data_IF_674550619065
#
_entry.id   IF_674550619065
#
_cell.length_a   1.000
_cell.length_b   1.000
_cell.length_c   1.000
_cell.angle_alpha   90.00
_cell.angle_beta   90.00
_cell.angle_gamma   90.00
#
_symmetry.space_group_name_H-M   'P 1'
#
loop_
_entity.id
_entity.type
_entity.pdbx_description
1 polymer ?
#
# COMPACT_ATOMS: atom_id res chain seq x y z
N UNK A 1 -8.80 27.80 -7.64
CA UNK A 1 -7.68 27.40 -7.01
C UNK A 1 -7.17 26.43 -8.14
N UNK A 2 -6.11 26.89 -8.66
CA UNK A 2 -5.81 26.06 -10.08
C UNK A 2 -5.08 24.90 -9.50
N UNK A 3 -4.55 24.16 -10.71
CA UNK A 3 -3.98 22.62 -10.55
C UNK A 3 -2.88 22.54 -9.36
N UNK A 4 -2.15 23.60 -9.59
CA UNK A 4 -0.54 23.57 -8.88
C UNK A 4 -1.03 24.07 -7.51
N UNK A 5 -1.89 24.97 -7.46
CA UNK A 5 -1.95 25.72 -6.26
C UNK A 5 -2.81 24.45 -5.18
N UNK A 6 -3.13 23.52 -5.78
CA UNK A 6 -3.52 22.46 -4.92
C UNK A 6 -3.11 21.45 -4.47
N UNK A 7 -1.66 21.00 -5.91
CA UNK A 7 -0.63 20.41 -5.37
C UNK A 7 0.09 20.76 -4.06
N UNK A 8 0.26 22.50 -4.21
CA UNK A 8 1.15 22.97 -3.06
C UNK A 8 0.22 22.57 -1.86
N UNK A 9 -0.94 22.67 -1.71
CA UNK A 9 -1.80 22.51 -0.69
C UNK A 9 -2.07 21.29 0.06
N UNK A 10 -2.27 20.23 -0.87
CA UNK A 10 -1.62 18.81 -0.57
C UNK A 10 -0.45 18.61 -0.14
N UNK A 11 0.05 19.19 -0.33
CA UNK A 11 1.62 18.59 0.24
C UNK A 11 1.87 19.08 1.46
N UNK A 12 1.56 20.52 1.79
CA UNK A 12 1.52 20.71 3.01
C UNK A 12 0.76 19.68 4.02
N UNK A 13 -0.34 19.45 3.71
CA UNK A 13 -1.17 18.62 4.18
C UNK A 13 -0.85 17.33 4.68
N UNK A 14 0.30 16.93 4.17
CA UNK A 14 0.95 15.52 3.91
C UNK A 14 1.85 15.86 5.00
N UNK A 15 2.88 16.89 4.50
CA UNK A 15 4.04 16.91 4.98
C UNK A 15 4.22 17.44 6.54
N UNK A 16 3.30 18.41 7.02
CA UNK A 16 3.26 19.19 7.96
C UNK A 16 2.37 19.24 8.82
N UNK A 17 1.08 18.53 8.12
CA UNK A 17 0.17 17.84 8.93
C UNK A 17 0.19 16.10 9.62
N UNK A 18 1.31 15.30 8.82
CA UNK A 18 0.93 13.80 8.57
C UNK A 18 0.34 13.34 7.93
N UNK A 19 -0.95 13.88 7.48
CA UNK A 19 -2.13 13.29 6.02
C UNK A 19 -1.42 12.33 5.62
N UNK A 20 -2.42 11.10 5.26
CA UNK A 20 -1.34 10.48 4.22
C UNK A 20 -2.15 10.58 2.70
N UNK A 21 -1.42 10.21 1.81
CA UNK A 21 -1.09 11.40 0.73
C UNK A 21 -2.49 11.12 -0.40
N UNK A 22 -3.10 9.82 -0.39
CA UNK A 22 -3.97 9.21 -1.17
C UNK A 22 -5.54 9.94 0.06
N UNK A 23 -5.42 9.96 0.74
CA UNK A 23 -6.47 10.73 1.75
C UNK A 23 -6.65 12.54 0.94
N UNK A 24 -5.58 13.03 1.66
CA UNK A 24 -5.44 14.69 1.07
C UNK A 24 -5.92 14.97 -0.55
N UNK A 25 -5.28 14.04 -0.55
CA UNK A 25 -5.60 13.84 -2.68
C UNK A 25 -6.76 13.97 -2.70
N UNK A 26 -7.68 12.86 -2.60
CA UNK A 26 -8.90 12.30 -3.07
C UNK A 26 -9.91 13.31 -2.30
N UNK A 27 -9.71 13.90 -0.96
CA UNK A 27 -10.36 15.23 -0.82
C UNK A 27 -10.19 16.21 -1.66
N UNK A 28 -9.13 16.49 -1.70
CA UNK A 28 -8.15 17.60 -2.66
C UNK A 28 -9.78 17.85 -3.99
N UNK A 29 -9.26 17.07 -4.59
CA UNK A 29 -10.00 16.46 -5.75
C UNK A 29 -11.48 16.03 -5.94
N UNK A 30 -11.98 15.61 -5.00
CA UNK A 30 -13.46 15.72 -4.96
C UNK A 30 -14.30 17.11 -4.72
N UNK A 31 -13.75 17.85 -4.27
CA UNK A 31 -14.11 19.23 -3.74
C UNK A 31 -13.49 20.44 -5.30
N UNK A 32 -13.15 19.64 -6.23
CA UNK A 32 -12.48 20.42 -6.99
C UNK A 32 -12.61 20.61 -8.51
N UNK A 33 -12.99 21.67 -9.54
CA UNK A 33 -13.75 21.97 -10.39
C UNK A 33 -12.24 21.59 -11.59
N UNK A 34 -11.77 20.94 -11.24
CA UNK A 34 -10.80 20.82 -12.28
C UNK A 34 -10.95 19.44 -13.04
N UNK A 35 -10.75 20.01 -14.45
CA UNK A 35 -10.64 18.85 -15.81
C UNK A 35 -10.03 17.74 -15.26
N UNK A 36 -10.68 16.51 -15.79
CA UNK A 36 -10.11 15.39 -15.37
C UNK A 36 -8.48 15.21 -15.81
N UNK A 37 -7.77 16.03 -17.17
CA UNK A 37 -6.38 16.50 -17.27
C UNK A 37 -6.01 16.84 -16.15
N UNK A 38 -6.20 18.00 -15.57
CA UNK A 38 -5.42 18.50 -14.63
C UNK A 38 -5.67 17.66 -13.44
N UNK A 39 -7.02 16.88 -12.84
CA UNK A 39 -7.11 16.10 -11.81
C UNK A 39 -5.65 14.95 -12.08
N UNK A 40 -5.68 14.38 -13.20
CA UNK A 40 -4.59 13.31 -13.56
C UNK A 40 -2.71 14.26 -13.14
N UNK A 41 -2.52 14.91 -13.56
CA UNK A 41 -1.52 16.19 -13.13
C UNK A 41 -1.21 16.39 -11.89
N UNK A 42 -2.27 16.84 -11.11
CA UNK A 42 -2.20 16.91 -9.64
C UNK A 42 -2.17 15.72 -9.22
N UNK A 43 -2.70 14.47 -9.81
CA UNK A 43 -1.91 13.22 -8.89
C UNK A 43 -0.73 12.99 -8.95
N UNK A 44 -0.42 13.06 -10.41
CA UNK A 44 0.85 12.73 -10.83
C UNK A 44 2.21 13.64 -9.75
N UNK A 45 1.51 14.68 -9.58
CA UNK A 45 2.61 15.59 -9.20
C UNK A 45 2.58 15.40 -7.89
N UNK A 46 1.84 15.64 -7.06
CA UNK A 46 1.64 15.08 -5.73
C UNK A 46 2.61 13.61 -5.38
N UNK A 47 1.93 12.46 -6.08
CA UNK A 47 2.30 11.14 -5.25
C UNK A 47 4.17 10.97 -5.79
N UNK A 48 4.44 11.80 -7.27
CA UNK A 48 5.74 11.71 -7.32
C UNK A 48 6.82 12.53 -6.68
N UNK A 49 6.02 13.63 -5.93
CA UNK A 49 6.88 14.62 -5.15
C UNK A 49 6.72 14.10 -3.96
N UNK A 50 5.87 13.30 -3.39
CA UNK A 50 6.31 12.48 -2.11
C UNK A 50 7.03 11.76 -2.43
N UNK A 51 7.21 10.53 -3.10
CA UNK A 51 7.93 9.40 -3.70
C UNK A 51 9.29 10.00 -3.87
N UNK A 52 9.52 11.00 -3.88
CA UNK A 52 10.83 11.81 -4.41
C UNK A 52 11.43 12.53 -3.21
N UNK A 53 10.79 12.84 -2.19
CA UNK A 53 11.09 14.00 -1.09
C UNK A 53 12.62 14.01 -0.82
N UNK A 54 13.14 13.01 -0.68
CA UNK A 54 14.47 13.04 0.08
C UNK A 54 15.41 13.57 -1.13
N UNK A 55 14.81 12.96 -2.41
CA UNK A 55 16.23 13.34 -3.32
C UNK A 55 15.79 14.51 -3.70
N UNK A 56 14.74 15.46 -3.55
CA UNK A 56 14.58 16.87 -4.30
C UNK A 56 14.39 17.53 -2.81
N UNK A 57 14.41 17.21 -1.79
CA UNK A 57 15.34 17.72 -0.15
C UNK A 57 16.81 18.19 -0.54
N UNK A 58 17.06 17.09 -0.67
CA UNK A 58 18.77 16.92 -1.28
C UNK A 58 19.07 17.84 -2.34
N UNK A 59 18.26 17.92 -3.36
CA UNK A 59 18.59 18.65 -4.70
C UNK A 59 18.65 20.06 -3.98
N UNK A 60 17.63 20.58 -3.57
CA UNK A 60 17.67 22.21 -3.01
C UNK A 60 18.52 22.47 -1.95
N UNK A 61 18.83 21.60 -1.03
CA UNK A 61 19.93 21.55 -0.03
C UNK A 61 20.93 22.07 -0.57
N UNK A 62 21.50 22.12 -2.28
CA UNK A 62 22.64 22.76 -2.94
C UNK A 62 22.30 24.28 -2.84
N UNK A 63 20.99 24.86 -2.94
CA UNK A 63 20.54 26.32 -3.91
C UNK A 63 19.96 26.79 -2.09
N UNK A 64 19.47 25.90 -1.08
CA UNK A 64 18.78 26.64 0.12
C UNK A 64 19.68 26.40 0.90
N UNK A 65 20.42 27.73 1.64
CA UNK A 65 21.55 27.63 2.65
C UNK A 65 20.77 27.24 4.18
N UNK A 66 19.29 27.64 4.07
CA UNK A 66 18.52 27.49 5.83
C UNK A 66 16.68 27.07 5.02
N UNK A 67 17.14 26.07 5.04
CA UNK A 67 15.55 25.50 4.94
C UNK A 67 14.05 26.14 6.19
N UNK A 68 14.63 26.63 7.22
CA UNK A 68 13.87 27.09 8.09
C UNK A 68 13.36 28.15 8.51
N UNK A 69 14.32 28.91 7.36
CA UNK A 69 13.79 30.59 7.37
C UNK A 69 12.74 30.79 6.39
N UNK A 70 11.87 29.45 5.44
CA UNK A 70 11.17 29.44 4.49
C UNK A 70 10.07 29.10 4.96
N UNK A 71 8.94 29.89 4.59
CA UNK A 71 7.02 29.25 5.08
C UNK A 71 7.01 27.99 3.96
N UNK A 72 6.58 26.54 4.72
CA UNK A 72 6.53 25.90 4.35
C UNK A 72 6.09 25.93 3.29
N UNK A 73 5.14 26.61 2.45
CA UNK A 73 4.40 26.18 1.19
C UNK A 73 5.31 26.48 0.21
N UNK A 74 6.31 27.53 0.35
CA UNK A 74 7.06 27.94 -0.33
C UNK A 74 8.27 26.72 -0.62
N UNK A 75 8.65 26.09 0.22
CA UNK A 75 9.23 25.19 0.28
C UNK A 75 8.74 23.81 -0.33
N UNK A 76 7.41 23.56 -0.28
CA UNK A 76 7.11 22.75 -1.33
C UNK A 76 6.45 23.32 -2.38
N UNK A 77 6.34 24.26 -2.64
CA UNK A 77 6.07 24.99 -4.27
C UNK A 77 7.43 24.66 -5.01
N UNK A 78 8.74 25.14 -4.66
CA UNK A 78 10.11 24.44 -4.96
C UNK A 78 10.12 23.16 -4.87
N UNK A 79 9.56 22.27 -4.50
CA UNK A 79 9.64 21.13 -4.37
C UNK A 79 9.09 20.24 -5.18
N UNK A 80 7.77 20.82 -5.77
CA UNK A 80 6.72 20.22 -6.52
C UNK A 80 7.35 20.62 -8.10
N UNK A 81 7.77 21.83 -7.90
CA UNK A 81 8.26 22.49 -9.41
C UNK A 81 9.49 21.76 -9.79
N UNK A 82 10.59 21.67 -8.86
CA UNK A 82 11.92 20.72 -8.96
C UNK A 82 11.52 19.34 -9.87
N UNK A 83 10.21 18.25 -9.37
CA UNK A 83 9.94 17.52 -9.76
C UNK A 83 9.73 17.58 -10.70
N UNK A 84 8.69 18.62 -11.36
CA UNK A 84 8.92 18.78 -12.49
C UNK A 84 9.81 19.00 -13.69
N UNK A 85 10.70 19.43 -13.45
CA UNK A 85 11.83 19.85 -14.13
C UNK A 85 12.17 18.56 -14.19
N UNK A 86 12.84 17.44 -13.37
CA UNK A 86 13.45 16.51 -13.16
C UNK A 86 12.67 15.48 -13.59
N UNK A 87 11.62 14.89 -13.85
CA UNK A 87 10.77 13.84 -14.00
C UNK A 87 9.82 13.61 -15.26
N UNK A 88 9.15 15.37 -15.25
CA UNK A 88 8.52 15.55 -16.33
C UNK A 88 8.91 15.88 -17.72
N UNK A 89 9.36 15.52 -18.28
CA UNK A 89 9.79 16.17 -19.85
C UNK A 89 9.01 16.77 -20.67
N UNK A 90 7.33 16.32 -20.64
CA UNK A 90 6.53 17.01 -21.36
C UNK A 90 6.07 18.36 -20.70
N UNK A 91 6.66 19.15 -19.64
CA UNK A 91 6.36 19.89 -19.54
C UNK A 91 7.75 20.83 -19.68
N UNK A 92 7.62 22.56 -20.40
CA UNK A 92 8.72 22.98 -21.05
C UNK A 92 9.56 24.08 -19.68
N UNK A 93 10.76 24.07 -18.78
CA UNK A 93 10.99 24.44 -18.26
C UNK A 93 10.65 25.97 -17.53
N UNK A 94 10.67 26.45 -18.91
CA UNK A 94 10.45 28.01 -18.27
C UNK A 94 8.28 28.00 -18.13
N UNK A 95 7.82 26.83 -18.49
CA UNK A 95 6.63 27.18 -18.35
C UNK A 95 6.31 26.71 -16.60
N UNK A 96 7.09 25.76 -16.14
CA UNK A 96 6.96 25.42 -14.57
C UNK A 96 7.35 26.43 -13.52
N UNK A 97 8.52 27.17 -14.26
CA UNK A 97 9.67 28.63 -13.80
C UNK A 97 8.11 29.14 -13.76
N UNK A 98 7.57 29.78 -14.40
CA UNK A 98 6.49 30.63 -15.01
C UNK A 98 4.95 30.97 -13.54
N UNK A 99 4.59 29.79 -13.73
CA UNK A 99 3.51 29.11 -13.05
C UNK A 99 4.17 29.42 -11.17
N UNK A 100 5.58 28.51 -10.85
CA UNK A 100 6.11 28.87 -9.76
C UNK A 100 5.73 30.47 -9.22
N UNK A 101 6.15 30.82 -10.11
CA UNK A 101 7.13 32.16 -9.53
C UNK A 101 5.14 33.23 -9.69
N UNK A 102 3.97 33.04 -10.60
CA UNK A 102 2.87 33.08 -10.44
C UNK A 102 2.67 32.95 -9.08
N UNK A 103 2.64 31.58 -8.88
CA UNK A 103 2.36 31.12 -7.41
C UNK A 103 2.47 31.80 -6.19
N UNK A 104 3.88 31.74 -5.86
CA UNK A 104 4.82 32.76 -5.13
C UNK A 104 3.91 33.87 -4.90
N UNK A 105 4.00 34.86 -5.77
CA UNK A 105 3.61 36.29 -6.27
C UNK A 105 1.79 36.96 -5.56
N UNK A 106 1.48 36.06 -5.92
CA UNK A 106 -0.04 35.31 -5.12
C UNK A 106 -0.22 35.00 -3.75
N UNK A 107 0.90 34.23 -3.56
CA UNK A 107 0.73 33.80 -1.83
C UNK A 107 1.38 34.77 -1.10
N UNK A 108 2.30 35.58 -1.52
CA UNK A 108 3.42 36.47 -0.60
C UNK A 108 4.17 37.17 -1.67
N UNK A 109 3.85 38.76 -1.51
CA UNK A 109 4.72 39.32 -2.72
C UNK A 109 5.74 39.78 -2.14
N UNK A 110 7.06 39.16 -3.29
CA UNK A 110 8.25 39.43 -2.83
C UNK A 110 8.88 37.46 -2.85
N UNK A 111 7.98 37.03 -2.70
CA UNK A 111 8.86 35.68 -2.69
C UNK A 111 8.76 35.04 -4.27
N UNK A 112 8.27 35.54 -5.37
CA UNK A 112 8.59 35.57 -6.55
C UNK A 112 9.28 35.81 -6.83
N UNK A 113 10.41 36.99 -7.14
CA UNK A 113 12.02 36.47 -7.24
C UNK A 113 12.81 35.73 -6.53
N UNK A 114 12.49 35.53 -4.98
CA UNK A 114 13.75 34.29 -4.46
C UNK A 114 13.01 32.39 -5.48
N UNK A 115 11.41 32.71 -5.73
CA UNK A 115 11.38 31.33 -6.99
C UNK A 115 12.05 31.18 -7.62
N UNK A 116 12.08 32.35 -8.71
CA UNK A 116 12.41 32.62 -10.23
C UNK A 116 13.96 32.48 -9.69
N UNK A 117 14.90 33.07 -8.92
CA UNK A 117 16.40 32.82 -8.30
C UNK A 117 16.53 31.56 -8.28
N UNK A 118 15.90 30.76 -7.35
CA UNK A 118 16.47 29.41 -7.01
C UNK A 118 16.10 28.00 -8.19
N UNK A 119 14.99 27.99 -8.65
CA UNK A 119 14.83 27.32 -10.25
C UNK A 119 15.58 27.84 -11.20
N UNK A 120 16.06 28.85 -11.65
CA UNK A 120 16.70 29.35 -12.87
C UNK A 120 18.27 28.94 -12.26
N UNK A 121 18.61 28.96 -10.93
CA UNK A 121 19.51 28.35 -10.78
C UNK A 121 19.88 27.30 -11.22
N UNK A 122 19.20 26.01 -10.53
CA UNK A 122 19.20 24.87 -10.86
C UNK A 122 19.35 24.49 -12.01
N UNK A 123 18.33 25.04 -13.29
CA UNK A 123 18.59 25.17 -14.13
C UNK A 123 19.94 25.20 -14.71
N UNK A 124 20.89 26.56 -14.86
CA UNK A 124 21.44 26.66 -15.49
C UNK A 124 22.93 26.15 -14.96
N UNK A 125 22.81 25.78 -13.34
CA UNK A 125 23.83 24.75 -12.98
C UNK A 125 24.14 23.65 -12.96
N UNK A 126 22.46 23.06 -13.53
CA UNK A 126 22.49 21.60 -13.11
C UNK A 126 22.27 21.41 -11.96
N UNK A 127 21.78 19.54 -11.66
CA UNK A 127 21.55 19.09 -10.54
C UNK A 127 23.14 18.41 -10.14
N UNK A 128 23.09 18.19 -9.02
CA UNK A 128 24.91 17.89 -8.43
C UNK A 128 23.96 16.29 -8.71
N UNK A 129 25.68 15.77 -8.99
CA UNK A 129 25.79 14.37 -9.40
C UNK A 129 25.57 13.27 -7.78
N UNK A 130 24.44 12.50 -7.86
CA UNK A 130 24.15 11.67 -6.32
C UNK A 130 25.69 10.62 -6.39
N UNK A 131 26.04 10.25 -7.57
CA UNK A 131 27.47 9.40 -7.02
C UNK A 131 28.69 10.14 -6.11
N UNK A 132 28.32 11.62 -6.64
CA UNK A 132 29.42 12.12 -5.03
C UNK A 132 29.22 11.81 -3.94
N UNK A 133 28.45 11.15 -3.27
CA UNK A 133 27.95 10.79 -1.77
C UNK A 133 28.60 9.57 -1.72
N UNK A 134 29.68 9.78 -0.86
CA UNK A 134 30.70 8.54 -0.44
C UNK A 134 29.94 7.29 0.23
N UNK A 135 29.08 8.02 1.01
CA UNK A 135 28.50 6.80 2.09
C UNK A 135 27.23 5.69 1.23
N UNK A 136 27.86 4.89 0.92
CA UNK A 136 27.01 4.10 0.03
C UNK A 136 25.20 4.12 0.34
N UNK A 137 25.03 3.52 1.81
CA UNK A 137 23.79 3.72 1.92
C UNK A 137 22.80 4.77 2.01
N UNK A 138 23.25 6.05 2.42
CA UNK A 138 23.46 7.49 2.25
C UNK A 138 22.94 7.59 0.72
N UNK A 139 23.89 7.37 -0.57
CA UNK A 139 24.05 7.33 -2.07
C UNK A 139 22.29 7.01 -1.92
N UNK A 140 22.22 5.46 -1.93
CA UNK A 140 21.07 4.88 -1.78
C UNK A 140 19.59 5.52 -0.91
N UNK A 141 20.15 6.08 0.15
CA UNK A 141 18.83 7.01 0.20
C UNK A 141 18.35 8.18 -0.53
N UNK A 142 19.31 9.04 -1.09
CA UNK A 142 19.38 9.80 -2.08
C UNK A 142 18.47 9.59 -3.57
N UNK A 143 19.10 8.52 -3.62
CA UNK A 143 18.93 7.95 -5.29
C UNK A 143 17.63 7.61 -5.24
N UNK A 144 17.02 6.59 -4.43
CA UNK A 144 15.92 5.89 -4.51
C UNK A 144 15.05 6.57 -3.24
N UNK A 145 15.07 8.06 -3.25
CA UNK A 145 14.63 8.79 -1.99
C UNK A 145 13.82 7.47 -0.87
N UNK A 146 14.86 6.93 -0.19
CA UNK A 146 14.12 5.83 0.85
C UNK A 146 14.97 6.26 2.06
N UNK A 147 14.28 6.75 3.34
CA UNK A 147 15.38 6.79 4.96
C UNK A 147 16.29 5.88 4.56
N UNK A 148 17.69 6.22 5.44
CA UNK A 148 18.60 5.28 5.50
C UNK A 148 18.60 4.20 6.11
N UNK A 149 17.80 4.30 7.34
CA UNK A 149 17.12 3.19 8.12
C UNK A 149 16.83 2.07 7.55
N UNK A 150 15.86 2.07 7.04
CA UNK A 150 14.98 1.25 5.11
C UNK A 150 16.04 1.08 4.79
N UNK A 151 16.64 1.48 3.97
CA UNK A 151 18.01 1.24 2.89
C UNK A 151 18.69 -0.21 3.38
N UNK A 152 19.25 0.37 4.87
CA UNK A 152 19.73 -0.95 5.44
C UNK A 152 18.98 -1.80 6.45
N UNK A 153 17.84 -1.74 6.18
CA UNK A 153 17.13 -3.05 6.68
C UNK A 153 16.89 -3.84 5.66
N UNK A 154 16.77 -3.28 4.25
CA UNK A 154 15.86 -4.14 3.10
C UNK A 154 17.37 -4.98 2.75
N UNK A 155 18.97 -3.92 2.89
CA UNK A 155 19.83 -4.75 2.08
C UNK A 155 20.36 -5.95 3.15
N UNK A 156 20.22 -5.74 4.44
CA UNK A 156 20.52 -6.95 5.33
C UNK A 156 19.23 -7.76 5.37
N UNK A 157 17.91 -7.41 4.87
CA UNK A 157 16.84 -8.79 4.67
C UNK A 157 17.39 -9.31 3.06
N UNK A 158 18.07 -8.47 2.07
CA UNK A 158 17.55 -9.68 0.82
C UNK A 158 18.88 -9.43 0.24
N UNK A 159 20.09 -8.91 0.39
CA UNK A 159 21.41 -8.62 0.23
C UNK A 159 20.89 -7.29 -0.79
N UNK A 160 22.45 -6.74 -1.17
CA UNK A 160 22.40 -5.40 -1.94
C UNK A 160 21.64 -5.22 -3.29
N UNK A 161 21.88 -6.63 -4.38
CA UNK A 161 21.56 -6.86 -5.29
C UNK A 161 19.82 -7.00 -5.27
N UNK A 162 18.69 -7.46 -4.79
CA UNK A 162 17.78 -7.42 -4.16
C UNK A 162 17.07 -6.55 -4.28
N UNK A 163 17.80 -6.16 -2.84
CA UNK A 163 17.20 -4.36 -2.37
C UNK A 163 17.29 -3.29 -3.47
N UNK A 164 18.31 -3.57 -4.75
CA UNK A 164 18.33 -2.33 -5.59
C UNK A 164 17.56 -2.71 -6.11
N UNK A 165 17.18 -4.27 -6.76
CA UNK A 165 16.20 -4.47 -7.69
C UNK A 165 14.58 -3.98 -6.93
N UNK A 166 14.49 -3.86 -5.50
CA UNK A 166 13.09 -3.75 -5.04
C UNK A 166 13.45 -2.31 -5.01
N UNK A 167 14.57 -1.24 -5.01
CA UNK A 167 14.11 0.22 -4.77
C UNK A 167 13.76 0.58 -6.17
N UNK A 168 14.34 0.32 -7.11
CA UNK A 168 13.88 0.70 -8.13
C UNK A 168 12.77 0.27 -8.62
N UNK A 169 12.35 -0.72 -8.23
CA UNK A 169 10.61 -0.88 -8.76
C UNK A 169 9.65 -0.36 -8.21
N UNK A 170 9.99 0.45 -7.24
CA UNK A 170 8.75 1.60 -6.40
C UNK A 170 9.17 2.77 -7.08
N UNK A 171 8.68 3.16 -8.33
CA UNK A 171 9.49 3.54 -9.35
C UNK A 171 8.64 3.51 -10.58
N UNK A 172 8.57 2.23 -10.55
CA UNK A 172 7.54 1.72 -11.86
C UNK A 172 6.12 1.73 -11.48
N UNK A 173 5.42 2.16 -12.66
CA UNK A 173 4.17 2.02 -12.88
C UNK A 173 3.28 0.95 -11.94
N UNK A 174 2.44 0.64 -11.34
CA UNK A 174 1.75 0.81 -10.66
C UNK A 174 0.54 0.22 -11.56
N UNK A 175 0.45 -1.59 -11.86
CA UNK A 175 -0.94 -1.80 -12.77
C UNK A 175 -1.84 -1.74 -12.00
N UNK A 176 -2.80 -1.87 -12.54
CA UNK A 176 -4.59 -1.94 -12.43
C UNK A 176 -4.67 -3.49 -11.98
N UNK A 177 -5.49 -3.51 -11.04
CA UNK A 177 -5.67 -5.11 -10.95
C UNK A 177 -6.94 -5.26 -10.38
N UNK A 178 -7.85 -6.07 -11.15
CA UNK A 178 -9.37 -6.69 -10.52
C UNK A 178 -9.40 -7.78 -10.00
N UNK A 179 -10.25 -7.83 -8.99
CA UNK A 179 -10.68 -9.46 -9.01
C UNK A 179 -12.01 -9.59 -9.73
N UNK A 180 -12.28 -10.65 -10.54
CA UNK A 180 -13.62 -10.87 -11.00
C UNK A 180 -13.78 -12.19 -10.35
N UNK A 181 -15.58 -11.37 -10.32
CA UNK A 181 -16.07 -12.48 -9.38
C UNK A 181 -16.90 -13.66 -9.58
N UNK A 182 -17.39 -13.45 -10.63
CA UNK A 182 -17.24 -14.87 -11.85
C UNK A 182 -16.42 -15.32 -12.84
N UNK A 183 -16.01 -16.03 -12.47
CA UNK A 183 -14.54 -16.69 -13.35
C UNK A 183 -14.95 -17.33 -14.70
N UNK A 184 -16.56 -17.82 -14.87
CA UNK A 184 -16.71 -17.85 -16.08
C UNK A 184 -16.58 -16.75 -16.66
N UNK A 185 -17.11 -15.30 -16.54
CA UNK A 185 -17.04 -14.45 -17.19
C UNK A 185 -15.30 -13.52 -17.57
N UNK A 186 -14.47 -14.14 -16.74
CA UNK A 186 -13.38 -13.92 -17.08
C UNK A 186 -12.31 -13.28 -18.37
N UNK A 187 -12.79 -14.28 -19.82
CA UNK A 187 -12.40 -13.66 -20.61
C UNK A 187 -12.90 -13.34 -21.26
N UNK A 188 -14.38 -12.22 -21.53
CA UNK A 188 -15.18 -11.66 -21.84
C UNK A 188 -14.80 -10.38 -21.23
N UNK A 189 -14.44 -9.95 -19.80
CA UNK A 189 -13.95 -9.17 -19.18
C UNK A 189 -12.40 -8.78 -19.44
N UNK A 190 -11.79 -9.79 -19.57
CA UNK A 190 -10.45 -9.58 -20.39
C UNK A 190 -10.13 -9.00 -21.72
N UNK A 191 -11.00 -8.98 -22.56
CA UNK A 191 -11.13 -8.78 -23.71
C UNK A 191 -12.23 -7.33 -23.82
N UNK A 192 -12.98 -7.22 -22.70
CA UNK A 192 -13.51 -5.84 -22.66
C UNK A 192 -12.74 -4.78 -21.86
N UNK A 193 -12.36 -5.11 -21.03
CA UNK A 193 -11.18 -3.92 -20.48
C UNK A 193 -9.24 -4.17 -21.01
N UNK A 194 -9.42 -5.16 -21.93
CA UNK A 194 -7.98 -5.29 -23.25
C UNK A 194 -7.04 -5.63 -21.95
N UNK A 195 -7.05 -6.15 -20.96
CA UNK A 195 -6.30 -6.68 -19.98
C UNK A 195 -6.08 -8.23 -19.94
N UNK A 196 -4.91 -8.18 -19.36
CA UNK A 196 -4.58 -9.75 -19.44
C UNK A 196 -4.25 -10.50 -17.93
N UNK A 197 -4.67 -12.26 -17.98
CA UNK A 197 -4.62 -12.71 -16.62
C UNK A 197 -3.34 -12.47 -16.23
N UNK A 198 -3.62 -12.55 -14.56
CA UNK A 198 -2.64 -12.45 -13.73
C UNK A 198 -1.98 -13.75 -13.81
N UNK A 199 -0.42 -13.45 -13.72
CA UNK A 199 0.49 -14.62 -13.25
C UNK A 199 0.26 -15.74 -11.84
N UNK A 200 -0.37 -14.31 -11.02
CA UNK A 200 -0.29 -14.48 -9.48
C UNK A 200 -1.78 -15.34 -9.20
N UNK A 201 -2.28 -14.74 -9.17
CA UNK A 201 -4.01 -14.89 -8.70
C UNK A 201 -4.84 -15.61 -9.86
N UNK A 202 -5.60 -16.61 -10.03
CA UNK A 202 -6.74 -17.06 -11.24
C UNK A 202 -7.84 -16.41 -11.00
N UNK A 203 -8.24 -15.17 -10.11
CA UNK A 203 -9.21 -14.78 -10.54
C UNK A 203 -8.94 -13.07 -10.70
N UNK A 204 -7.55 -12.53 -10.88
CA UNK A 204 -7.41 -11.87 -11.08
C UNK A 204 -7.39 -11.19 -12.89
N UNK A 205 -7.37 -10.45 -12.93
CA UNK A 205 -7.40 -9.05 -14.29
C UNK A 205 -6.11 -8.31 -14.19
N UNK A 206 -5.10 -8.15 -14.79
CA UNK A 206 -4.32 -6.79 -14.94
C UNK A 206 -3.83 -5.84 -15.93
N UNK A 207 -4.32 -4.71 -15.86
CA UNK A 207 -4.16 -3.99 -16.64
C UNK A 207 -3.11 -2.80 -16.62
N UNK A 208 -1.73 -2.35 -17.84
CA UNK A 208 -1.04 -1.06 -17.21
C UNK A 208 -1.80 -0.05 -16.86
N UNK A 209 -2.22 -0.10 -17.34
CA UNK A 209 -4.00 1.37 -16.66
C UNK A 209 -5.15 1.16 -16.58
N UNK A 210 -5.77 1.36 -16.02
CA UNK A 210 -7.13 1.41 -15.97
C UNK A 210 -7.67 2.20 -14.77
N UNK A 211 -9.01 2.49 -15.31
CA UNK A 211 -10.18 3.25 -14.27
C UNK A 211 -11.44 2.49 -13.92
N UNK A 212 -11.17 1.47 -12.81
CA UNK A 212 -12.14 0.27 -12.98
C UNK A 212 -13.07 0.87 -11.90
N UNK A 213 -13.31 1.84 -11.07
CA UNK A 213 -13.89 2.53 -10.11
C UNK A 213 -14.87 2.88 -10.63
N UNK A 214 -14.78 3.22 -11.63
CA UNK A 214 -16.05 4.22 -12.48
C UNK A 214 -17.12 3.51 -13.34
N UNK A 215 -16.16 2.65 -13.60
CA UNK A 215 -17.23 1.23 -14.88
C UNK A 215 -18.42 1.07 -13.85
N UNK A 216 -19.35 0.60 -14.77
CA UNK A 216 -20.77 0.14 -14.79
C UNK A 216 -20.69 -0.88 -13.40
N UNK A 217 -20.05 -2.40 -14.42
CA UNK A 217 -19.66 -3.41 -13.58
C UNK A 217 -18.72 -3.56 -12.40
N UNK A 218 -18.39 -2.22 -12.15
CA UNK A 218 -17.11 -2.51 -11.16
C UNK A 218 -18.73 -1.74 -9.62
N UNK A 219 -19.70 -1.14 -9.89
CA UNK A 219 -20.86 -1.08 -9.30
C UNK A 219 -22.04 -1.74 -9.21
N UNK A 220 -21.68 -2.84 -10.29
CA UNK A 220 -22.66 -3.87 -10.66
C UNK A 220 -22.21 -4.89 -9.34
N UNK A 221 -20.75 -4.83 -9.05
CA UNK A 221 -20.02 -6.04 -7.96
C UNK A 221 -19.79 -7.05 -9.22
N UNK A 222 -19.78 -6.81 -10.38
CA UNK A 222 -19.01 -8.35 -11.33
C UNK A 222 -17.58 -8.40 -11.04
N UNK A 223 -16.85 -7.09 -10.76
CA UNK A 223 -15.71 -6.86 -10.49
C UNK A 223 -14.99 -6.00 -9.40
N UNK A 224 -14.02 -5.80 -8.70
CA UNK A 224 -13.83 -5.34 -7.54
C UNK A 224 -12.05 -5.29 -7.98
N UNK A 225 -11.86 -3.97 -6.82
CA UNK A 225 -10.34 -3.16 -6.93
C UNK A 225 -9.62 -4.33 -6.39
N UNK A 226 -8.88 -4.96 -6.20
CA UNK A 226 -7.69 -5.53 -5.36
C UNK A 226 -6.85 -6.06 -5.89
N UNK A 227 -5.36 -5.52 -5.21
CA UNK A 227 -4.44 -6.58 -5.64
C UNK A 227 -3.88 -7.79 -5.79
N UNK A 228 -3.30 -8.44 -6.71
CA UNK A 228 -3.49 -9.87 -7.47
C UNK A 228 -2.80 -10.25 -6.19
N UNK A 229 -1.91 -9.50 -5.47
CA UNK A 229 -1.17 -10.37 -4.38
C UNK A 229 -1.87 -10.85 -3.03
N UNK A 230 -2.96 -9.99 -2.93
CA UNK A 230 -4.20 -10.10 -1.99
C UNK A 230 -5.29 -10.60 -2.25
N UNK A 231 -5.17 -10.64 -3.50
CA UNK A 231 -6.03 -11.88 -4.01
C UNK A 231 -5.48 -13.66 -3.40
N UNK A 232 -4.43 -13.91 -3.26
CA UNK A 232 -4.26 -15.40 -2.82
C UNK A 232 -4.50 -15.83 -1.48
N UNK A 233 -4.69 -14.71 -0.56
CA UNK A 233 -5.10 -14.77 0.51
C UNK A 233 -6.40 -15.53 1.08
N UNK A 234 -7.72 -15.54 0.15
CA UNK A 234 -8.89 -16.40 0.24
C UNK A 234 -8.55 -17.77 0.02
N UNK A 235 -8.24 -17.94 -0.59
CA UNK A 235 -7.96 -19.54 -1.45
C UNK A 235 -6.94 -19.76 -0.49
N UNK A 236 -6.09 -19.57 0.12
CA UNK A 236 -4.99 -20.24 1.57
C UNK A 236 -5.65 -20.56 2.19
N UNK A 237 -7.24 -20.50 3.02
CA UNK A 237 -8.30 -20.78 3.65
C UNK A 237 -8.43 -22.36 3.22
N UNK A 238 -8.63 -22.45 2.14
CA UNK A 238 -9.02 -23.96 1.62
C UNK A 238 -10.21 -24.17 2.06
N UNK A 239 -11.21 -23.28 1.69
CA UNK A 239 -13.12 -23.21 2.20
C UNK A 239 -13.45 -24.01 1.55
N UNK A 240 -14.52 -25.00 1.87
CA UNK A 240 -15.38 -25.51 1.31
C UNK A 240 -16.91 -24.97 1.08
N UNK A 241 -17.36 -24.35 1.70
CA UNK A 241 -18.32 -23.41 1.82
C UNK A 241 -19.59 -23.70 3.27
N UNK A 242 -18.88 -23.95 3.89
CA UNK A 242 -19.91 -24.51 5.24
C UNK A 242 -19.15 -24.22 6.44
N UNK A 243 -18.42 -23.16 6.36
CA UNK A 243 -17.36 -22.71 7.79
C UNK A 243 -17.66 -21.60 8.19
N UNK A 244 -17.64 -21.63 9.50
CA UNK A 244 -17.87 -20.57 10.04
C UNK A 244 -16.24 -19.79 10.21
N UNK A 245 -16.08 -18.83 9.74
CA UNK A 245 -14.90 -17.97 9.08
C UNK A 245 -14.56 -16.65 10.24
N UNK A 246 -13.47 -16.37 10.62
CA UNK A 246 -13.43 -15.31 11.39
C UNK A 246 -12.34 -14.49 10.44
N UNK A 247 -12.78 -12.90 9.75
CA UNK A 247 -11.74 -12.21 9.49
C UNK A 247 -11.50 -11.31 10.80
N UNK A 248 -9.92 -11.64 11.09
CA UNK A 248 -10.13 -10.71 12.37
C UNK A 248 -9.29 -9.13 12.08
N UNK A 249 -9.13 -8.39 10.77
CA UNK A 249 -8.57 -7.53 10.75
C UNK A 249 -9.06 -7.17 9.55
N UNK A 250 -10.69 -7.01 9.17
CA UNK A 250 -11.16 -7.22 7.71
C UNK A 250 -11.54 -5.83 7.23
N UNK A 251 -11.20 -4.73 7.43
CA UNK A 251 -11.38 -3.30 6.86
C UNK A 251 -10.61 -3.12 5.41
N UNK A 252 -10.78 -2.88 4.51
CA UNK A 252 -12.08 -2.03 4.35
C UNK A 252 -12.96 -3.17 3.60
N UNK A 253 -12.89 -4.31 3.61
CA UNK A 253 -13.67 -5.81 3.30
C UNK A 253 -13.53 -6.18 1.71
N UNK A 254 -12.11 -6.12 1.53
CA UNK A 254 -12.04 -6.83 0.39
C UNK A 254 -11.54 -8.62 0.13
N UNK A 255 -10.72 -8.91 1.51
CA UNK A 255 -10.27 -10.00 1.98
C UNK A 255 -11.78 -10.87 2.24
N UNK A 256 -12.51 -9.95 3.31
CA UNK A 256 -13.76 -10.45 3.70
C UNK A 256 -14.73 -10.84 2.79
N UNK A 257 -15.17 -9.91 1.54
CA UNK A 257 -15.84 -10.46 0.63
C UNK A 257 -15.39 -11.45 -0.39
N UNK A 258 -13.98 -11.35 -0.69
CA UNK A 258 -13.24 -12.48 -1.52
C UNK A 258 -13.74 -13.61 -0.22
N UNK A 259 -13.11 -14.29 1.04
CA UNK A 259 -13.60 -15.28 1.31
C UNK A 259 -15.33 -16.29 1.43
N UNK A 260 -16.26 -14.78 1.68
CA UNK A 260 -17.63 -14.70 1.93
C UNK A 260 -17.98 -15.28 0.46
N UNK A 261 -17.65 -15.06 -0.60
CA UNK A 261 -17.94 -15.97 -2.22
C UNK A 261 -17.30 -17.23 -2.44
N UNK A 262 -16.42 -17.53 -1.25
CA UNK A 262 -16.53 -19.66 -1.25
C UNK A 262 -17.16 -20.03 -0.58
N UNK A 263 -18.17 -19.54 0.24
CA UNK A 263 -19.32 -19.96 1.22
C UNK A 263 -20.37 -20.13 0.64
N UNK A 264 -21.21 -21.09 0.43
CA UNK A 264 -22.32 -21.55 0.58
C UNK A 264 -23.71 -21.11 1.71
N UNK A 265 -23.69 -22.27 2.84
CA UNK A 265 -24.51 -22.27 3.99
C UNK A 265 -23.27 -21.24 5.00
N UNK A 266 -22.25 -21.60 5.04
CA UNK A 266 -20.96 -20.99 6.07
C UNK A 266 -21.40 -19.22 5.97
N UNK A 267 -20.49 -18.77 7.26
CA UNK A 267 -20.76 -17.13 7.73
C UNK A 267 -19.10 -16.76 7.87
N UNK A 268 -18.97 -15.31 7.51
CA UNK A 268 -18.05 -14.45 7.74
C UNK A 268 -18.18 -13.91 9.42
N UNK A 269 -17.83 -14.04 10.22
CA UNK A 269 -17.57 -12.93 11.57
C UNK A 269 -16.01 -12.17 10.69
N UNK A 270 -16.86 -10.62 10.48
CA UNK A 270 -15.66 -9.66 9.89
C UNK A 270 -15.59 -8.57 10.84
N UNK A 271 -14.17 -8.33 11.78
CA UNK A 271 -13.81 -7.74 12.72
C UNK A 271 -12.99 -6.64 12.47
N UNK A 272 -13.29 -4.82 12.77
CA UNK A 272 -12.43 -3.97 12.85
C UNK A 272 -12.57 -3.36 14.12
N UNK A 273 -11.84 -2.39 15.05
CA UNK A 273 -12.22 -1.26 16.04
C UNK A 273 -12.91 -0.13 15.87
N UNK A 274 -13.13 0.29 14.78
CA UNK A 274 -13.36 1.31 13.87
C UNK A 274 -15.25 1.33 13.47
N UNK A 275 -16.10 1.72 13.64
CA UNK A 275 -17.16 1.51 13.40
C UNK A 275 -17.51 2.32 11.57
N UNK A 276 -16.56 2.60 11.45
CA UNK A 276 -16.77 3.71 10.03
C UNK A 276 -15.93 2.40 9.04
N UNK A 277 -15.26 1.75 9.65
CA UNK A 277 -14.49 1.07 8.72
C UNK A 277 -15.63 -0.72 8.73
N UNK A 278 -16.15 -1.18 9.64
CA UNK A 278 -17.23 -1.97 9.46
C UNK A 278 -18.31 -1.08 8.11
N UNK A 279 -18.62 -0.01 8.48
CA UNK A 279 -19.65 0.55 7.41
C UNK A 279 -18.74 0.44 5.96
N UNK A 280 -17.88 0.39 5.74
CA UNK A 280 -16.96 0.07 4.22
C UNK A 280 -17.07 -1.61 4.14
N UNK A 281 -17.10 -2.43 5.33
CA UNK A 281 -16.83 -3.13 4.99
C UNK A 281 -18.34 -4.15 4.48
N UNK A 282 -19.75 -3.50 5.03
CA UNK A 282 -21.26 -3.70 4.90
C UNK A 282 -21.42 -3.11 3.08
N UNK A 283 -20.86 -1.85 3.09
CA UNK A 283 -20.94 -1.40 1.70
C UNK A 283 -20.64 -2.42 0.70
N UNK A 284 -18.95 -2.57 0.87
CA UNK A 284 -18.40 -3.88 -0.25
C UNK A 284 -19.35 -4.73 -0.69
N UNK A 285 -19.60 -5.45 1.18
CA UNK A 285 -20.43 -6.70 0.54
C UNK A 285 -21.53 -6.41 0.27
N UNK A 286 -22.23 -5.66 0.28
CA UNK A 286 -23.27 -5.22 -0.45
C UNK A 286 -23.45 -5.24 -1.77
N UNK A 287 -22.49 -4.43 -2.38
CA UNK A 287 -22.26 -3.85 -3.44
C UNK A 287 -21.48 -5.37 -4.52
N UNK A 288 -21.18 -5.76 -3.37
CA UNK A 288 -20.86 -7.77 -4.53
C UNK A 288 -21.65 -9.17 -3.65
N UNK A 289 -22.87 -8.78 -3.36
CA UNK A 289 -24.15 -9.34 -2.69
C UNK A 289 -23.22 -10.78 -2.09
N UNK A 290 -23.10 -10.33 -1.09
CA UNK A 290 -22.21 -11.27 -0.30
C UNK A 290 -22.93 -11.09 1.48
N UNK A 291 -23.69 -10.28 1.15
CA UNK A 291 -23.57 -8.79 2.83
C UNK A 291 -24.68 -10.00 3.14
N UNK A 292 -25.49 -11.31 3.08
CA UNK A 292 -25.77 -11.94 3.57
C UNK A 292 -25.27 -13.48 4.45
N UNK A 293 -23.95 -13.52 3.91
CA UNK A 293 -23.03 -14.16 4.65
C UNK A 293 -21.50 -13.67 5.64
N UNK A 294 -22.01 -12.24 5.68
CA UNK A 294 -21.01 -11.44 6.63
C UNK A 294 -21.47 -10.90 7.95
N UNK A 295 -21.26 -11.11 8.66
CA UNK A 295 -21.38 -10.42 10.47
C UNK A 295 -20.14 -9.41 10.61
N UNK A 296 -20.66 -7.93 10.93
CA UNK A 296 -19.51 -7.37 11.08
C UNK A 296 -19.79 -7.36 12.38
N UNK A 297 -18.50 -6.84 13.66
CA UNK A 297 -18.52 -6.62 14.92
C UNK A 297 -17.28 -6.13 15.16
N UNK A 298 -17.78 -4.95 15.48
CA UNK A 298 -16.76 -4.32 16.89
C UNK A 298 -16.01 -4.73 17.89
N UNK A 299 -14.37 -5.28 17.31
CA UNK A 299 -14.17 -5.69 18.86
C UNK A 299 -12.59 -5.76 17.99
N UNK A 300 -11.43 -5.38 19.10
CA UNK A 300 -10.46 -5.92 19.05
C UNK A 300 -9.73 -7.41 19.14
N UNK A 301 -9.12 -7.53 17.84
CA UNK A 301 -8.95 -8.87 17.46
C UNK A 301 -7.89 -9.78 18.96
N UNK A 302 -7.67 -8.95 19.74
CA UNK A 302 -6.63 -9.47 20.82
C UNK A 302 -7.87 -9.51 21.75
N UNK A 303 -9.13 -9.59 21.99
CA UNK A 303 -9.96 -10.27 22.54
C UNK A 303 -11.02 -10.99 22.12
N UNK A 304 -10.66 -11.84 21.10
CA UNK A 304 -11.48 -12.48 20.26
C UNK A 304 -11.64 -14.44 21.05
N UNK A 305 -10.76 -14.35 22.02
CA UNK A 305 -10.89 -15.67 22.62
C UNK A 305 -11.75 -15.26 23.86
N UNK A 306 -11.66 -14.16 24.26
CA UNK A 306 -12.65 -13.61 25.73
C UNK A 306 -14.21 -13.44 25.52
N UNK A 307 -14.44 -13.12 23.78
CA UNK A 307 -15.70 -12.93 23.09
C UNK A 307 -16.62 -13.94 23.01
N UNK A 308 -15.21 -14.94 21.92
CA UNK A 308 -15.97 -16.14 21.57
C UNK A 308 -16.31 -17.65 21.93
N UNK A 309 -14.76 -17.37 22.91
CA UNK A 309 -14.66 -18.70 23.45
C UNK A 309 -13.74 -19.62 22.80
N UNK A 310 -13.73 -21.01 22.95
CA UNK A 310 -12.98 -21.96 22.17
C UNK A 310 -13.62 -22.48 21.25
N UNK A 311 -12.90 -23.07 20.39
CA UNK A 311 -13.82 -23.59 18.83
C UNK A 311 -14.73 -23.55 18.38
N UNK A 312 -14.85 -21.92 18.71
CA UNK A 312 -15.75 -20.89 17.40
C UNK A 312 -15.71 -21.12 16.32
N UNK A 313 -14.75 -21.53 15.95
CA UNK A 313 -14.62 -21.19 14.56
C UNK A 313 -13.45 -22.17 13.63
N UNK A 314 -13.74 -22.43 12.14
CA UNK A 314 -13.32 -23.31 11.66
C UNK A 314 -11.95 -23.04 10.90
N UNK A 315 -12.23 -21.91 10.37
CA UNK A 315 -11.16 -21.27 9.40
C UNK A 315 -10.54 -19.69 9.93
N UNK A 316 -9.52 -19.30 10.34
CA UNK A 316 -9.51 -17.59 10.79
C UNK A 316 -8.43 -17.21 9.99
N UNK A 317 -8.84 -15.79 9.54
CA UNK A 317 -7.77 -15.22 9.04
C UNK A 317 -7.52 -13.99 9.48
N UNK A 318 -6.05 -13.96 9.89
CA UNK A 318 -5.25 -12.62 10.67
C UNK A 318 -4.81 -11.95 9.43
N UNK A 319 -5.06 -11.08 8.72
CA UNK A 319 -4.82 -9.98 7.82
C UNK A 319 -4.45 -9.01 8.72
N UNK A 320 -2.68 -9.17 9.40
CA UNK A 320 -2.53 -8.24 10.44
C UNK A 320 -2.21 -7.00 10.18
N UNK A 321 -2.74 -5.83 11.30
CA UNK A 321 -2.04 -4.48 10.84
C UNK A 321 -0.26 -4.56 11.16
N UNK A 322 0.48 -3.81 9.76
CA UNK A 322 1.99 -3.87 9.66
C UNK A 322 2.09 -2.74 9.52
N UNK A 323 3.36 -2.51 9.12
CA UNK A 323 4.00 -1.41 8.85
C UNK A 323 3.96 -0.82 6.96
N UNK A 324 3.11 -1.94 6.06
CA UNK A 324 2.65 -1.76 5.00
C UNK A 324 3.93 -1.67 3.95
N UNK A 325 5.27 -1.60 4.02
CA UNK A 325 6.34 -1.16 3.51
C UNK A 325 5.89 -2.25 2.28
N UNK A 326 5.63 -2.99 1.61
CA UNK A 326 5.05 -3.89 0.62
C UNK A 326 4.29 -3.23 -0.23
N UNK A 327 3.98 -2.01 0.22
CA UNK A 327 2.56 -0.63 -0.37
C UNK A 327 3.39 0.53 -0.68
N UNK A 328 4.79 0.88 -0.42
CA UNK A 328 5.20 1.97 -0.98
C UNK A 328 5.21 2.56 -2.39
N UNK A 329 5.57 1.57 -3.27
CA UNK A 329 5.14 1.96 -4.60
C UNK A 329 3.43 2.67 -4.93
N UNK A 330 2.10 2.54 -4.07
CA UNK A 330 1.51 3.11 -4.01
C UNK A 330 0.83 4.04 -2.94
N UNK A 331 1.38 3.90 -2.20
CA UNK A 331 1.82 4.78 -0.55
C UNK A 331 2.98 5.35 -0.27
N UNK A 332 3.44 6.45 -0.83
CA UNK A 332 5.03 6.85 -1.08
C UNK A 332 4.83 7.42 0.21
N UNK A 333 4.19 7.78 1.12
CA UNK A 333 4.06 8.39 2.45
C UNK A 333 4.40 7.49 3.12
N UNK A 334 4.26 6.04 3.43
CA UNK A 334 3.99 5.24 4.41
C UNK A 334 5.92 5.26 4.93
N UNK A 335 6.74 5.52 3.73
CA UNK A 335 8.41 5.15 3.93
C UNK A 335 8.75 6.73 5.13
N UNK A 336 7.91 7.38 5.26
CA UNK A 336 8.75 8.54 5.97
C UNK A 336 7.67 8.61 7.28
N UNK A 337 6.95 8.02 7.24
CA UNK A 337 5.57 7.88 8.42
C UNK A 337 6.34 6.67 9.79
N UNK A 338 7.35 6.03 9.11
CA UNK A 338 7.61 4.66 9.58
C UNK A 338 9.18 4.59 10.30
N UNK A 339 9.62 4.16 11.56
CA UNK A 339 10.55 4.11 11.98
C UNK A 339 11.19 2.34 12.36
N UNK A 340 12.34 2.18 12.69
CA UNK A 340 12.87 0.76 12.87
C UNK A 340 12.03 0.11 14.35
N UNK A 341 12.09 1.14 14.69
CA UNK A 341 11.37 0.56 16.25
C UNK A 341 9.55 0.31 16.06
N UNK A 342 8.77 0.86 14.94
CA UNK A 342 7.29 0.63 14.75
C UNK A 342 7.37 -1.08 14.56
N UNK A 343 8.26 -1.54 13.77
CA UNK A 343 7.97 -3.06 13.22
C UNK A 343 8.18 -4.23 14.90
N UNK A 344 9.24 -3.83 16.06
CA UNK A 344 8.85 -4.32 16.94
C UNK A 344 7.21 -4.33 17.52
N UNK A 345 7.06 -3.38 17.99
CA UNK A 345 5.62 -2.93 18.17
C UNK A 345 4.51 -3.58 17.55
N UNK A 346 4.32 -3.53 16.16
CA UNK A 346 3.59 -3.98 15.20
C UNK A 346 3.68 -5.60 15.33
N UNK A 347 5.11 -6.11 15.31
CA UNK A 347 4.89 -8.25 16.35
C UNK A 347 4.60 -8.46 17.17
N UNK A 348 4.67 -6.94 18.27
CA UNK A 348 4.23 -7.57 19.68
C UNK A 348 2.43 -7.93 19.45
N UNK A 349 1.77 -6.77 18.78
CA UNK A 349 0.17 -6.61 18.25
C UNK A 349 0.12 -7.73 17.46
N UNK A 350 0.70 -8.25 16.47
CA UNK A 350 0.41 -9.32 15.40
C UNK A 350 0.55 -10.81 16.70
N UNK A 351 1.62 -10.42 17.10
CA UNK A 351 1.34 -12.21 18.07
C UNK A 351 0.18 -11.92 18.83
N UNK A 352 -0.03 -11.12 19.69
CA UNK A 352 -0.72 -10.73 20.88
C UNK A 352 -2.16 -11.00 19.66
N UNK A 353 -2.75 -10.64 18.69
CA UNK A 353 -4.10 -11.03 17.40
C UNK A 353 -3.69 -12.56 17.71
N UNK A 354 -2.97 -13.40 16.97
CA UNK A 354 -2.49 -14.70 16.83
C UNK A 354 -2.52 -15.70 18.43
N UNK A 355 -2.48 -15.23 19.57
CA UNK A 355 -2.39 -15.80 20.63
C UNK A 355 -3.62 -15.79 21.09
N UNK A 356 -4.48 -14.68 21.01
CA UNK A 356 -6.45 -14.80 20.50
C UNK A 356 -7.04 -15.40 19.85
N UNK A 357 -6.78 -15.25 18.53
CA UNK A 357 -7.63 -16.18 17.81
C UNK A 357 -7.35 -17.38 17.67
N UNK A 358 -6.33 -17.75 18.15
CA UNK A 358 -5.82 -19.12 18.18
C UNK A 358 -6.56 -19.89 18.93
N UNK A 359 -7.32 -19.48 20.33
CA UNK A 359 -7.78 -20.35 20.98
C UNK A 359 -9.07 -20.33 20.93
N UNK A 360 -9.68 -19.49 19.80
CA UNK A 360 -10.78 -19.80 19.14
C UNK A 360 -11.37 -20.96 17.92
N UNK A 361 -10.10 -21.30 17.59
CA UNK A 361 -10.26 -22.02 16.58
C UNK A 361 -10.48 -23.62 16.47
N UNK A 362 -11.42 -24.11 16.07
CA UNK A 362 -11.19 -25.64 16.04
C UNK A 362 -10.30 -26.63 16.25
N UNK A 363 -9.93 -27.73 16.43
CA UNK A 363 -9.48 -28.77 16.14
C UNK A 363 -9.41 -29.49 14.88
N UNK A 364 -8.23 -29.26 14.47
CA UNK A 364 -7.84 -29.77 12.57
C UNK A 364 -8.57 -28.05 11.77
N UNK A 365 -8.36 -27.31 12.36
CA UNK A 365 -8.90 -25.50 11.39
C UNK A 365 -7.56 -25.04 11.23
N UNK A 366 -7.93 -23.63 10.17
CA UNK A 366 -6.66 -23.39 9.73
C UNK A 366 -6.75 -21.81 9.69
N UNK A 367 -5.42 -21.01 10.12
CA UNK A 367 -5.13 -19.86 10.15
C UNK A 367 -4.16 -19.70 9.28
N UNK A 368 -5.01 -18.53 8.38
CA UNK A 368 -4.01 -17.98 7.79
C UNK A 368 -3.46 -16.81 8.14
N UNK A 369 -2.17 -16.48 8.08
CA UNK A 369 -1.55 -15.14 8.54
C UNK A 369 -1.13 -14.41 7.64
N UNK A 370 -1.35 -13.44 7.08
CA UNK A 370 -1.08 -12.00 6.05
C UNK A 370 -0.87 -10.82 6.16
N UNK A 371 0.07 -10.06 5.73
CA UNK A 371 1.07 -8.77 5.73
C UNK A 371 1.01 -8.45 4.12
N UNK A 372 1.17 -7.07 4.13
CA UNK A 372 1.06 -6.24 3.27
C UNK A 372 2.79 -5.33 3.37
N UNK A 373 3.51 -6.45 4.08
CA UNK A 373 4.94 -5.85 4.26
C UNK A 373 5.57 -6.89 3.84
N UNK A 374 7.03 -6.78 3.34
CA UNK A 374 8.19 -7.47 3.43
C UNK A 374 9.55 -7.11 3.96
N UNK A 375 8.79 -7.64 5.26
CA UNK A 375 10.20 -7.36 6.24
C UNK A 375 9.69 -8.70 7.08
N UNK A 376 11.13 -9.63 7.12
CA UNK A 376 11.13 -10.65 7.98
C UNK A 376 10.55 -10.39 9.50
N UNK A 377 11.03 -9.07 10.16
CA UNK A 377 10.38 -8.99 11.39
C UNK A 377 8.91 -9.25 11.42
N UNK A 378 8.16 -8.71 10.52
CA UNK A 378 6.46 -8.94 10.93
C UNK A 378 6.38 -10.23 10.04
N UNK A 379 7.04 -11.01 9.56
CA UNK A 379 7.06 -11.84 8.61
C UNK A 379 7.12 -13.25 9.11
N UNK A 380 8.23 -13.65 8.82
CA UNK A 380 8.89 -14.97 9.45
C UNK A 380 9.49 -15.20 10.78
N UNK A 381 9.67 -13.91 11.62
CA UNK A 381 10.10 -14.17 13.26
C UNK A 381 8.56 -14.41 13.36
N UNK A 382 7.59 -13.61 13.20
CA UNK A 382 6.21 -13.68 13.26
C UNK A 382 5.54 -15.23 13.37
N UNK A 383 6.00 -15.76 12.62
CA UNK A 383 5.49 -17.40 12.16
C UNK A 383 6.41 -18.30 13.12
N UNK A 384 7.42 -17.66 13.42
CA UNK A 384 8.66 -18.79 14.27
C UNK A 384 8.48 -18.34 15.15
N UNK A 385 7.95 -17.40 16.40
CA UNK A 385 7.66 -17.11 17.44
C UNK A 385 6.13 -18.04 17.67
N UNK A 386 5.27 -17.91 17.13
CA UNK A 386 3.63 -18.50 17.10
C UNK A 386 4.10 -19.51 17.34
N UNK A 387 4.59 -20.84 16.21
CA UNK A 387 5.04 -22.08 16.53
C UNK A 387 5.49 -22.05 17.68
N UNK A 388 6.39 -21.35 17.93
CA UNK A 388 6.80 -21.88 19.16
C UNK A 388 6.22 -21.84 20.34
N UNK A 389 5.10 -20.90 20.44
CA UNK A 389 4.78 -20.19 21.38
C UNK A 389 3.25 -21.60 21.44
N UNK A 390 3.11 -22.27 20.41
CA UNK A 390 1.47 -22.71 20.70
C UNK A 390 1.86 -24.06 19.43
N UNK A 391 2.45 -25.32 20.37
CA UNK A 391 3.04 -25.94 20.00
C UNK A 391 2.12 -26.80 19.73
N UNK A 392 0.75 -26.78 19.95
CA UNK A 392 -0.70 -27.81 19.47
C UNK A 392 -1.11 -26.90 17.63
N UNK A 393 -0.16 -26.26 16.96
CA UNK A 393 -0.33 -25.65 15.80
C UNK A 393 0.80 -26.13 14.70
N UNK A 394 0.98 -26.34 13.23
CA UNK A 394 2.15 -26.71 12.96
C UNK A 394 1.74 -26.22 11.44
N UNK A 395 2.65 -25.69 10.86
CA UNK A 395 2.73 -24.89 9.21
C UNK A 395 3.17 -25.79 8.91
N UNK A 396 1.36 -25.28 7.87
CA UNK A 396 1.29 -26.22 6.12
C UNK A 396 1.66 -25.55 5.24
N UNK A 397 2.73 -25.65 4.14
CA UNK A 397 3.11 -25.68 3.29
C UNK A 397 2.16 -24.95 2.27
N UNK A 398 2.58 -23.74 1.90
CA UNK A 398 1.59 -23.04 0.98
C UNK A 398 2.43 -23.65 -0.48
N UNK A 399 1.22 -23.91 -1.73
CA UNK A 399 2.08 -24.17 -2.88
C UNK A 399 1.48 -22.80 -4.14
N UNK A 400 2.03 -23.33 -5.09
CA UNK A 400 1.53 -21.75 -6.24
C UNK A 400 2.90 -22.42 -7.21
N UNK A 401 2.09 -22.42 -8.94
CA UNK A 401 3.15 -22.55 -9.84
C UNK A 401 4.19 -21.49 -10.07
N UNK A 402 4.05 -20.75 -9.84
CA UNK A 402 5.11 -19.60 -9.28
C UNK A 402 5.90 -19.89 -8.03
N UNK A 403 6.61 -20.60 -8.45
CA UNK A 403 8.20 -21.05 -7.25
C UNK A 403 9.28 -20.31 -6.20
N UNK A 404 8.79 -18.85 -7.44
CA UNK A 404 10.15 -17.91 -6.69
C UNK A 404 9.47 -17.36 -6.29
N UNK A 405 7.53 -17.16 -5.31
CA UNK A 405 7.36 -16.48 -4.49
C UNK A 405 7.44 -17.05 -3.42
N UNK A 406 7.97 -18.73 -2.91
CA UNK A 406 7.58 -19.24 -2.25
C UNK A 406 8.91 -19.45 -1.36
N UNK A 407 8.88 -19.18 -0.02
CA UNK A 407 9.83 -19.08 0.52
C UNK A 407 9.42 -19.79 2.12
N UNK A 408 10.37 -20.58 2.44
CA UNK A 408 10.05 -21.31 4.06
C UNK A 408 8.71 -21.59 3.99
N UNK A 409 7.90 -22.53 3.42
CA UNK A 409 6.34 -22.70 3.01
C UNK A 409 5.23 -22.06 3.06
N UNK A 410 6.11 -20.07 2.83
CA UNK A 410 4.84 -19.43 2.81
C UNK A 410 5.22 -18.97 1.48
N UNK A 411 4.35 -17.90 1.22
CA UNK A 411 4.01 -16.98 -0.34
C UNK A 411 4.83 -16.05 0.60
N UNK A 412 5.96 -15.39 -0.20
CA UNK A 412 6.43 -14.02 -0.03
C UNK A 412 6.58 -13.43 -1.54
N UNK A 413 5.98 -12.07 -1.85
CA UNK A 413 5.61 -11.35 -2.95
C UNK A 413 6.99 -10.23 -2.62
N UNK A 414 7.84 -9.95 -3.38
CA UNK A 414 8.45 -8.24 -3.25
C UNK A 414 7.88 -7.61 -4.47
N UNK A 415 7.87 -6.37 -4.31
CA UNK A 415 7.85 -5.22 -5.15
C UNK A 415 8.01 -5.68 -7.02
N UNK A 416 9.73 -5.99 -6.73
CA UNK A 416 10.26 -5.83 -7.85
C UNK A 416 9.84 -7.53 -8.85
N UNK A 417 8.72 -8.16 -7.61
CA UNK A 417 8.08 -9.65 -8.83
C UNK A 417 6.59 -9.04 -9.34
N UNK A 418 6.59 -9.44 -10.36
CA UNK A 418 5.22 -9.49 -11.16
C UNK A 418 4.48 -7.50 -11.50
N UNK A 419 5.37 -6.57 -10.84
CA UNK A 419 4.47 -5.44 -10.31
C UNK A 419 3.56 -5.50 -9.51
N UNK A 420 3.43 -6.58 -9.22
CA UNK A 420 2.84 -6.50 -7.76
C UNK A 420 2.88 -5.65 -6.28
N UNK A 421 1.72 -5.76 -5.28
CA UNK A 421 2.66 -5.16 -4.27
C UNK A 421 2.98 -6.14 -3.49
N UNK A 422 4.30 -5.72 -2.82
CA UNK A 422 4.73 -6.56 -1.43
C UNK A 422 3.50 -7.30 -0.68
N UNK A 423 3.65 -9.02 -0.50
CA UNK A 423 2.83 -9.38 0.53
C UNK A 423 3.59 -10.86 0.95
N UNK A 424 3.09 -11.14 1.89
CA UNK A 424 3.29 -12.12 2.48
C UNK A 424 2.08 -13.48 3.25
N UNK A 425 1.73 -14.56 3.12
CA UNK A 425 1.19 -15.29 3.17
C UNK A 425 1.84 -16.48 4.20
N UNK A 426 1.04 -16.89 5.60
CA UNK A 426 1.85 -18.07 6.17
C UNK A 426 0.55 -19.08 6.43
N UNK A 427 0.75 -20.08 6.55
CA UNK A 427 -0.64 -21.20 6.86
C UNK A 427 -0.23 -22.44 7.98
N UNK A 428 -1.20 -21.81 9.03
CA UNK A 428 -1.24 -22.80 10.23
C UNK A 428 -2.30 -23.88 10.32
N UNK A 429 -2.25 -25.04 10.72
CA UNK A 429 -3.51 -25.91 11.27
C UNK A 429 -3.32 -26.33 12.95
N UNK A 430 -4.22 -26.51 13.37
CA UNK A 430 -4.44 -26.93 14.63
C UNK A 430 -4.34 -28.15 14.54
N UNK A 431 -3.44 -28.91 15.51
CA UNK A 431 -3.26 -30.69 15.38
C UNK A 431 -3.87 -31.35 16.79
N UNK A 432 -4.10 -29.88 17.68
CA UNK A 432 -4.38 -30.88 19.15
C UNK A 432 -5.56 -29.57 19.96
#
# INVERSE_FOLDING_TARGET
MNAREQIVRVLEEVFEQGAYSNIALNQALEHSQLSDKDRSFVTEVVYGTVARKITLEWYLAHVIEDRTKLDPWLYYLLMMSLYQLVYLDRIPDHAIVNEAVRIGKRRKEGSEKFVNAILRKLIREGLPAIDTIKRKNKRYSVEYSLPVWLVKALIEEYGEERACAIFKSLYQRNKSSIRVIDLDEKEELAQLFEATSSLLAPSALVKEQGHFAAHSLFKEGRITIQDESSQLVAPALDLQGDEWVLDACAAPGGKTTHLASYLTTGKVTALDLYDHKLKLIQENANRLHVADKILTKKLDATKVFETFGPDAFDKILVDAPCSGIGLIRRKPDIKYNKESADFVSLQAIQLAILDSVCQSMRKGGIIVYSTCTIMGKENFEVVDQFLKNHPNFEQVPLDHERKDILKNDCILITPELYGSDGFFISRFKRIS
#
